data_IF_667384132524
#
_entry.id   IF_667384132524
#
_cell.length_a   1.000
_cell.length_b   1.000
_cell.length_c   1.000
_cell.angle_alpha   90.00
_cell.angle_beta   90.00
_cell.angle_gamma   90.00
#
_symmetry.space_group_name_H-M   'P 1'
#
loop_
_entity.id
_entity.type
_entity.pdbx_description
1 polymer ?
#
# COMPACT_ATOMS: atom_id res chain seq x y z
N UNK A 1 -4.87 14.12 -6.93
CA UNK A 1 -3.95 14.06 -6.11
C UNK A 1 -2.76 13.06 -6.93
N UNK A 2 -2.51 11.87 -6.97
CA UNK A 2 -1.56 11.43 -7.66
C UNK A 2 -1.58 11.52 -8.86
N UNK A 3 -1.78 12.49 -10.15
CA UNK A 3 -1.39 13.39 -10.79
C UNK A 3 -0.58 14.36 -10.29
N UNK A 4 -1.16 15.69 -9.82
CA UNK A 4 -0.08 16.37 -9.09
C UNK A 4 1.30 15.98 -8.82
N UNK A 5 1.16 15.03 -7.31
CA UNK A 5 1.97 14.66 -7.20
C UNK A 5 3.28 13.97 -7.88
N UNK A 6 2.90 13.35 -9.25
CA UNK A 6 3.76 12.97 -10.34
C UNK A 6 4.36 13.79 -10.82
N UNK A 7 4.07 15.41 -11.13
CA UNK A 7 3.94 16.51 -12.09
C UNK A 7 5.09 17.22 -10.95
N UNK A 8 4.49 17.55 -9.32
CA UNK A 8 5.82 17.40 -8.60
C UNK A 8 6.89 16.93 -8.65
N UNK A 9 6.97 15.59 -8.66
CA UNK A 9 8.19 14.58 -8.94
C UNK A 9 8.87 14.69 -9.54
N UNK A 10 8.58 15.02 -10.74
CA UNK A 10 9.54 15.14 -12.16
C UNK A 10 10.17 16.25 -12.18
N UNK A 11 8.82 17.08 -11.99
CA UNK A 11 9.89 18.57 -11.33
C UNK A 11 11.32 18.71 -10.22
N UNK A 12 10.99 17.90 -9.76
CA UNK A 12 11.85 17.68 -8.44
C UNK A 12 13.42 16.54 -9.07
N UNK A 13 12.73 15.64 -9.70
CA UNK A 13 13.87 14.96 -10.11
C UNK A 13 14.71 15.53 -11.72
N UNK A 14 13.82 16.39 -12.07
CA UNK A 14 14.46 17.07 -13.27
C UNK A 14 15.56 18.35 -12.41
N UNK A 15 15.24 19.18 -11.59
CA UNK A 15 16.11 19.86 -10.95
C UNK A 15 17.13 19.11 -10.34
N UNK A 16 17.27 17.90 -9.88
CA UNK A 16 18.44 17.10 -9.79
C UNK A 16 19.33 16.29 -11.08
N UNK A 17 18.56 16.71 -11.87
CA UNK A 17 19.24 15.62 -13.08
C UNK A 17 19.01 14.39 -13.43
N UNK A 18 18.19 13.98 -12.22
CA UNK A 18 17.94 12.48 -12.34
C UNK A 18 16.49 12.11 -12.91
N UNK A 19 16.76 10.68 -13.88
CA UNK A 19 15.89 10.20 -14.89
C UNK A 19 14.46 9.86 -14.53
N UNK A 20 13.58 10.28 -15.45
CA UNK A 20 11.72 9.76 -14.47
C UNK A 20 11.31 9.86 -15.83
N UNK A 21 10.55 9.22 -15.97
CA UNK A 21 9.75 8.58 -17.04
C UNK A 21 8.30 8.19 -16.55
N UNK A 22 6.86 8.42 -17.27
CA UNK A 22 5.90 8.10 -15.99
C UNK A 22 5.06 7.23 -17.67
N UNK A 23 4.22 6.36 -17.29
CA UNK A 23 3.02 5.59 -17.83
C UNK A 23 2.00 5.91 -17.10
N UNK A 24 0.89 6.31 -17.76
CA UNK A 24 -0.84 6.51 -17.38
C UNK A 24 -1.31 5.70 -18.05
N UNK A 25 -2.14 4.53 -17.09
CA UNK A 25 -3.04 3.62 -17.44
C UNK A 25 -2.73 2.33 -16.78
N UNK A 26 -3.75 1.36 -17.17
CA UNK A 26 -4.11 0.36 -16.34
C UNK A 26 -3.22 -0.94 -16.16
N UNK A 27 -2.30 -0.75 -14.94
CA UNK A 27 -1.17 -1.85 -15.24
C UNK A 27 -1.49 -2.99 -15.04
N UNK A 28 -2.60 -3.52 -15.47
CA UNK A 28 -2.93 -4.89 -15.34
C UNK A 28 -2.72 -5.45 -16.58
N UNK A 29 -2.76 -4.34 -17.31
CA UNK A 29 -3.18 -4.66 -19.36
C UNK A 29 -1.52 -5.21 -20.00
N UNK A 30 -1.79 -6.23 -20.64
CA UNK A 30 -0.17 -6.43 -21.52
C UNK A 30 0.56 -4.89 -22.26
N UNK A 31 -0.56 -4.45 -22.88
CA UNK A 31 -0.08 -2.93 -23.61
C UNK A 31 0.95 -2.21 -22.76
N UNK A 32 0.25 -1.59 -21.65
CA UNK A 32 1.17 -0.98 -20.78
C UNK A 32 2.36 -1.74 -20.21
N UNK A 33 2.55 -3.08 -19.79
CA UNK A 33 3.63 -3.44 -19.68
C UNK A 33 4.94 -3.71 -20.75
N UNK A 34 4.61 -3.97 -21.72
CA UNK A 34 4.87 -3.46 -23.20
C UNK A 34 5.27 -2.50 -23.33
N UNK A 35 4.75 -1.07 -23.05
CA UNK A 35 5.50 -0.37 -23.08
C UNK A 35 6.30 0.51 -22.28
N UNK A 36 6.07 -0.35 -20.88
CA UNK A 36 7.18 -0.16 -19.33
C UNK A 36 8.65 -0.67 -20.06
N UNK A 37 8.33 -1.90 -20.81
CA UNK A 37 10.15 -3.00 -21.42
C UNK A 37 10.39 -1.78 -22.38
N UNK A 38 9.58 -1.74 -23.71
CA UNK A 38 10.24 -0.48 -24.46
C UNK A 38 10.85 0.48 -23.86
N UNK A 39 10.54 1.21 -22.82
CA UNK A 39 10.58 2.06 -22.33
C UNK A 39 12.28 2.15 -21.60
N UNK A 40 12.31 1.23 -20.76
CA UNK A 40 13.13 0.59 -20.20
C UNK A 40 14.61 0.00 -20.57
N UNK A 41 14.29 -0.64 -22.32
CA UNK A 41 14.96 -1.06 -22.96
C UNK A 41 15.59 -0.42 -23.82
N UNK A 42 15.37 1.03 -24.20
CA UNK A 42 15.40 1.93 -24.73
C UNK A 42 16.46 3.23 -24.23
N UNK A 43 15.80 2.84 -23.07
CA UNK A 43 16.49 4.37 -22.24
C UNK A 43 17.56 4.41 -21.19
N UNK A 44 17.12 2.82 -20.23
CA UNK A 44 18.00 2.16 -18.99
C UNK A 44 18.95 1.07 -18.99
N UNK A 45 18.60 0.23 -20.41
CA UNK A 45 18.94 -1.28 -20.84
C UNK A 45 18.19 -2.03 -19.42
N UNK A 46 18.60 -1.83 -18.48
CA UNK A 46 18.17 -2.88 -17.69
C UNK A 46 17.71 -2.09 -16.20
N UNK A 47 16.59 -2.79 -15.07
CA UNK A 47 16.83 -2.29 -14.00
C UNK A 47 16.70 -3.04 -12.90
N UNK A 48 16.92 -2.77 -11.67
CA UNK A 48 17.80 -3.83 -10.40
C UNK A 48 17.05 -3.70 -9.39
N UNK A 49 15.78 -2.86 -9.63
CA UNK A 49 15.03 -2.90 -8.44
C UNK A 49 13.27 -2.94 -8.95
N UNK A 50 11.94 -3.38 -8.66
CA UNK A 50 10.80 -3.25 -9.04
C UNK A 50 9.76 -3.44 -7.81
N UNK A 51 8.87 -2.02 -7.82
CA UNK A 51 8.53 -2.20 -6.36
C UNK A 51 7.04 -2.09 -6.97
N UNK A 52 6.29 -3.54 -6.54
CA UNK A 52 4.83 -3.39 -7.01
C UNK A 52 4.36 -3.48 -5.65
N UNK A 53 2.79 -1.77 -6.22
CA UNK A 53 2.54 -1.16 -4.92
C UNK A 53 1.39 -0.92 -5.73
N UNK A 54 0.10 -1.94 -5.86
CA UNK A 54 -0.77 -0.96 -6.77
C UNK A 54 -1.92 -1.44 -5.81
N UNK A 55 -3.02 -0.55 -5.57
CA UNK A 55 -4.36 -1.27 -4.80
C UNK A 55 -4.67 -0.22 -5.46
N UNK A 56 -5.72 -1.41 -6.16
CA UNK A 56 -7.25 -1.04 -6.96
C UNK A 56 -8.49 -1.63 -6.43
N UNK A 57 -9.77 -1.50 -6.45
CA UNK A 57 -11.04 -2.40 -5.91
C UNK A 57 -11.23 -3.28 -7.19
N UNK A 58 -10.75 -3.19 -8.22
CA UNK A 58 -10.88 -4.25 -9.32
C UNK A 58 -9.74 -4.52 -10.06
N UNK A 59 -9.73 -5.67 -11.55
CA UNK A 59 -8.65 -5.89 -12.00
C UNK A 59 -9.59 -6.72 -13.33
N UNK A 60 -9.43 -5.80 -14.81
CA UNK A 60 -9.70 -6.41 -15.86
C UNK A 60 -8.72 -7.82 -16.03
N UNK A 61 -9.19 -8.99 -16.46
CA UNK A 61 -7.93 -10.16 -17.12
C UNK A 61 -7.32 -9.96 -18.32
N UNK A 62 -6.04 -9.98 -18.30
CA UNK A 62 -5.66 -9.06 -19.61
C UNK A 62 -5.63 -10.37 -20.69
N UNK A 63 -5.98 -11.81 -20.51
CA UNK A 63 -6.27 -12.70 -21.42
C UNK A 63 -7.55 -12.83 -21.41
N UNK A 64 -8.50 -13.49 -20.74
CA UNK A 64 -10.00 -13.41 -20.34
C UNK A 64 -10.93 -12.16 -20.69
N UNK A 65 -10.75 -10.91 -20.56
CA UNK A 65 -11.20 -9.71 -20.65
C UNK A 65 -12.43 -10.02 -19.29
N UNK A 66 -12.31 -10.83 -18.78
CA UNK A 66 -13.03 -10.71 -17.19
C UNK A 66 -12.74 -10.22 -16.01
N UNK A 67 -13.96 -8.78 -15.66
CA UNK A 67 -13.59 -8.12 -14.30
C UNK A 67 -13.58 -8.42 -13.27
N UNK A 68 -12.85 -8.72 -12.26
CA UNK A 68 -12.71 -8.79 -10.91
C UNK A 68 -12.76 -7.69 -10.03
N UNK A 69 -13.64 -7.71 -9.20
CA UNK A 69 -13.89 -6.70 -7.97
C UNK A 69 -13.31 -7.19 -6.55
N UNK A 70 -12.35 -7.00 -5.69
CA UNK A 70 -12.10 -6.84 -4.84
C UNK A 70 -13.34 -6.76 -3.44
N UNK A 71 -13.55 -7.44 -2.54
CA UNK A 71 -14.58 -6.95 -1.39
C UNK A 71 -13.69 -7.00 0.12
N UNK A 72 -14.29 -6.03 0.96
CA UNK A 72 -13.28 -6.12 2.15
C UNK A 72 -14.12 -6.78 3.07
N UNK A 73 -14.29 -7.93 3.36
CA UNK A 73 -15.44 -9.24 4.00
C UNK A 73 -14.61 -10.27 4.93
N UNK A 74 -14.83 -10.12 6.34
CA UNK A 74 -14.92 -11.48 6.78
C UNK A 74 -15.04 -12.87 6.07
N UNK A 75 -14.10 -13.85 6.39
CA UNK A 75 -14.46 -14.96 5.96
C UNK A 75 -15.07 -15.81 7.08
N UNK A 76 -16.14 -16.88 6.30
CA UNK A 76 -16.90 -17.41 7.57
C UNK A 76 -17.70 -17.09 8.55
N UNK A 77 -17.68 -16.21 9.38
CA UNK A 77 -18.82 -15.15 10.13
C UNK A 77 -18.66 -13.75 10.07
N UNK A 78 -19.91 -13.24 10.03
CA UNK A 78 -20.23 -11.93 10.12
C UNK A 78 -19.12 -10.96 11.42
N UNK A 79 -19.08 -9.81 11.03
CA UNK A 79 -18.27 -9.25 12.40
C UNK A 79 -18.67 -7.87 12.23
N UNK A 80 -18.87 -7.50 13.48
CA UNK A 80 -19.42 -6.22 14.24
C UNK A 80 -18.20 -5.59 14.70
N UNK A 81 -17.78 -4.71 14.15
CA UNK A 81 -16.92 -3.69 14.85
C UNK A 81 -17.06 -2.14 15.16
N UNK A 82 -16.45 -1.66 16.38
CA UNK A 82 -16.80 -0.27 16.63
C UNK A 82 -15.93 0.29 14.98
N UNK A 83 -16.42 1.33 14.67
CA UNK A 83 -16.01 2.48 13.66
C UNK A 83 -15.76 4.14 13.95
N UNK A 84 -15.20 4.57 13.11
CA UNK A 84 -14.64 6.03 13.31
C UNK A 84 -15.74 6.69 12.14
N UNK A 85 -17.13 7.08 11.78
CA UNK A 85 -17.54 7.94 11.11
C UNK A 85 -16.79 9.67 11.04
N UNK A 86 -16.18 9.62 10.05
CA UNK A 86 -15.30 10.57 9.52
C UNK A 86 -16.29 11.93 9.32
N UNK A 87 -17.01 11.54 8.93
CA UNK A 87 -17.86 13.14 8.20
C UNK A 87 -18.58 13.14 9.41
N UNK A 88 -19.49 12.58 10.03
CA UNK A 88 -20.19 13.08 11.69
C UNK A 88 -19.28 12.93 12.31
N UNK A 89 -17.95 12.47 12.77
CA UNK A 89 -17.08 12.47 14.08
C UNK A 89 -17.72 11.79 15.16
N UNK A 90 -18.63 10.65 14.68
CA UNK A 90 -19.32 9.71 15.37
C UNK A 90 -18.63 8.20 15.42
N UNK A 91 -18.52 7.76 16.90
CA UNK A 91 -18.46 6.71 17.13
C UNK A 91 -19.57 5.51 16.85
N UNK A 92 -19.79 4.90 15.80
CA UNK A 92 -20.71 3.73 15.76
C UNK A 92 -19.99 2.41 15.45
N UNK A 93 -21.35 1.20 15.08
CA UNK A 93 -20.60 -0.02 14.84
C UNK A 93 -21.50 -0.32 13.73
N UNK A 94 -20.40 -1.03 12.43
CA UNK A 94 -20.83 -1.46 11.73
C UNK A 94 -20.39 -2.63 11.54
N UNK A 95 -21.82 -3.46 10.47
CA UNK A 95 -21.67 -5.33 11.15
C UNK A 95 -21.43 -5.87 9.22
N UNK A 96 -20.85 -6.34 9.04
CA UNK A 96 -19.67 -6.58 7.67
C UNK A 96 -20.36 -7.96 7.65
N UNK A 97 -21.03 -8.72 6.63
CA UNK A 97 -21.25 -9.93 6.74
C UNK A 97 -19.91 -10.49 5.66
N UNK A 98 -19.99 -12.13 5.81
CA UNK A 98 -18.90 -12.84 5.42
C UNK A 98 -19.02 -12.63 4.09
N UNK A 99 -18.01 -13.06 3.61
CA UNK A 99 -18.04 -13.00 2.11
C UNK A 99 -18.06 -14.46 1.69
N UNK A 100 -18.65 -14.55 0.12
CA UNK A 100 -18.74 -15.71 -0.43
C UNK A 100 -17.58 -16.25 -1.19
N UNK A 101 -17.18 -17.31 -1.47
CA UNK A 101 -16.10 -18.11 -2.08
C UNK A 101 -15.89 -17.45 -3.38
N UNK A 102 -16.87 -16.68 -4.47
CA UNK A 102 -16.35 -15.93 -5.53
C UNK A 102 -16.06 -14.22 -4.70
N UNK A 103 -16.84 -14.00 -3.51
CA UNK A 103 -16.12 -13.00 -3.38
C UNK A 103 -14.64 -13.27 -2.83
N UNK A 104 -14.15 -14.22 -2.25
CA UNK A 104 -13.06 -14.50 -1.77
C UNK A 104 -11.95 -14.54 -2.90
N UNK A 105 -12.54 -15.60 -4.45
CA UNK A 105 -11.58 -15.59 -5.19
C UNK A 105 -10.81 -14.25 -5.64
N UNK A 106 -12.33 -13.64 -6.51
CA UNK A 106 -12.26 -12.22 -7.30
C UNK A 106 -11.04 -11.48 -6.48
N UNK A 107 -11.63 -11.44 -4.94
CA UNK A 107 -10.10 -10.57 -4.25
C UNK A 107 -8.87 -10.77 -4.33
N UNK A 108 -8.58 -12.01 -4.38
CA UNK A 108 -7.59 -13.08 -4.93
C UNK A 108 -7.16 -12.44 -5.85
N UNK A 109 -7.83 -12.46 -6.82
CA UNK A 109 -7.68 -12.57 -8.30
C UNK A 109 -7.00 -10.95 -8.48
N UNK A 110 -7.93 -9.60 -7.78
CA UNK A 110 -7.42 -8.03 -7.69
C UNK A 110 -6.19 -8.22 -7.26
N UNK A 111 -6.14 -8.39 -5.90
CA UNK A 111 -4.99 -8.10 -4.96
C UNK A 111 -3.97 -8.98 -4.44
N UNK A 112 -4.20 -9.97 -5.16
CA UNK A 112 -3.26 -11.12 -4.46
C UNK A 112 -1.94 -10.68 -5.74
N UNK A 113 -1.02 -11.55 -6.03
CA UNK A 113 0.50 -11.81 -6.94
C UNK A 113 0.55 -12.16 -8.38
N UNK A 114 -0.54 -12.54 -9.09
CA UNK A 114 -0.82 -13.12 -9.92
C UNK A 114 -0.43 -11.43 -11.27
N UNK A 115 -0.66 -10.68 -11.27
CA UNK A 115 -0.61 -9.46 -11.59
C UNK A 115 1.08 -9.06 -11.57
N UNK A 116 1.90 -9.40 -10.59
CA UNK A 116 2.86 -8.76 -9.90
C UNK A 116 4.04 -9.98 -10.75
N UNK A 117 3.33 -11.42 -10.83
CA UNK A 117 4.05 -12.64 -11.17
C UNK A 117 4.03 -12.19 -13.29
N UNK A 118 2.71 -11.61 -13.41
CA UNK A 118 3.02 -11.26 -14.62
C UNK A 118 3.72 -10.36 -15.18
N UNK A 119 3.90 -9.23 -14.36
CA UNK A 119 5.01 -8.21 -14.52
C UNK A 119 6.37 -8.71 -14.75
N UNK A 120 6.51 -9.68 -13.82
CA UNK A 120 8.20 -9.98 -13.63
C UNK A 120 8.15 -10.99 -14.43
N UNK A 121 7.52 -11.49 -15.26
CA UNK A 121 7.52 -12.84 -16.09
C UNK A 121 8.11 -11.96 -17.73
N UNK A 122 7.20 -11.64 -17.77
CA UNK A 122 7.10 -10.40 -18.77
C UNK A 122 9.08 -9.19 -19.34
N UNK A 123 9.17 -8.96 -17.81
CA UNK A 123 10.48 -7.96 -17.88
C UNK A 123 11.45 -8.81 -17.85
N UNK A 124 11.39 -10.45 -17.39
CA UNK A 124 12.12 -11.37 -17.27
C UNK A 124 12.78 -12.01 -18.77
N UNK A 125 11.21 -12.52 -19.30
CA UNK A 125 11.48 -12.96 -20.82
C UNK A 125 12.04 -11.54 -21.57
N UNK A 126 11.80 -10.44 -21.42
CA UNK A 126 12.37 -9.55 -22.04
C UNK A 126 14.00 -8.87 -21.89
N UNK A 127 14.57 -9.66 -20.99
CA UNK A 127 16.07 -9.47 -20.61
C UNK A 127 16.60 -8.33 -19.61
N UNK A 128 15.37 -7.30 -19.52
CA UNK A 128 15.41 -6.12 -19.07
C UNK A 128 15.66 -6.17 -18.05
N UNK A 129 15.71 -7.16 -17.16
CA UNK A 129 16.54 -7.59 -15.02
C UNK A 129 17.79 -7.60 -15.45
N UNK A 130 18.34 -6.77 -14.18
CA UNK A 130 19.80 -6.76 -13.87
C UNK A 130 20.14 -7.87 -12.85
N UNK A 131 21.43 -8.04 -13.01
CA UNK A 131 22.17 -9.56 -12.56
C UNK A 131 21.48 -8.65 -11.10
N UNK A 132 21.59 -9.72 -9.50
CA UNK A 132 20.18 -9.45 -7.94
C UNK A 132 19.62 -8.44 -8.17
N UNK A 133 18.68 -8.25 -9.44
CA UNK A 133 17.49 -7.63 -9.38
C UNK A 133 16.49 -8.05 -8.49
N UNK A 134 16.36 -7.01 -7.32
CA UNK A 134 15.37 -7.46 -6.31
C UNK A 134 13.90 -6.67 -7.19
N UNK A 135 12.79 -7.32 -6.33
CA UNK A 135 11.38 -6.62 -6.70
C UNK A 135 10.85 -7.14 -4.79
N UNK A 136 10.06 -5.58 -5.23
CA UNK A 136 9.05 -5.80 -3.76
C UNK A 136 7.60 -5.57 -3.94
N UNK A 137 6.86 -6.38 -3.23
CA UNK A 137 5.49 -6.29 -3.05
C UNK A 137 4.68 -5.56 -1.58
N UNK A 138 4.36 -4.65 -1.39
CA UNK A 138 3.41 -4.01 -0.18
C UNK A 138 2.32 -5.08 0.33
N UNK A 139 2.62 -5.27 1.60
CA UNK A 139 1.64 -5.83 2.36
C UNK A 139 1.64 -4.97 3.89
N UNK A 140 0.29 -5.50 4.35
CA UNK A 140 -0.06 -5.16 5.32
C UNK A 140 -0.59 -6.79 6.54
N UNK A 141 -0.15 -6.96 7.35
CA UNK A 141 -0.65 -7.93 8.27
C UNK A 141 -1.64 -7.40 9.39
N UNK A 142 -1.24 -6.31 10.21
CA UNK A 142 -1.81 -5.90 11.32
C UNK A 142 -1.81 -6.86 12.31
N UNK A 143 -2.88 -6.71 13.79
CA UNK A 143 -3.09 -7.66 14.95
C UNK A 143 -4.03 -7.78 14.83
N UNK A 144 -4.66 -8.07 16.43
CA UNK A 144 -5.81 -8.81 16.65
C UNK A 144 -7.11 -7.93 16.46
N UNK A 145 -7.00 -6.66 16.36
CA UNK A 145 -7.95 -5.57 16.13
C UNK A 145 -8.36 -5.61 14.66
N UNK A 146 -7.20 -6.04 13.61
CA UNK A 146 -7.46 -5.72 12.34
C UNK A 146 -7.79 -6.91 11.79
N UNK A 147 -7.17 -8.17 12.54
CA UNK A 147 -7.28 -9.58 11.41
C UNK A 147 -8.80 -10.19 10.99
N UNK A 148 -9.83 -9.66 11.67
CA UNK A 148 -11.19 -9.96 11.46
C UNK A 148 -11.45 -9.27 9.87
N UNK A 149 -11.01 -8.47 9.89
CA UNK A 149 -11.45 -7.15 8.54
C UNK A 149 -10.21 -7.60 7.44
N UNK A 150 -8.96 -7.66 8.01
CA UNK A 150 -8.00 -7.81 7.03
C UNK A 150 -7.32 -8.84 7.26
N UNK A 151 -6.35 -9.58 8.31
CA UNK A 151 -5.55 -10.49 8.31
C UNK A 151 -6.10 -12.08 8.09
N UNK A 152 -7.31 -12.15 8.32
CA UNK A 152 -8.40 -13.13 8.38
C UNK A 152 -9.77 -13.21 6.93
N UNK A 153 -9.54 -12.28 6.21
CA UNK A 153 -10.71 -12.01 5.81
C UNK A 153 -10.20 -12.31 4.38
N UNK A 154 -11.45 -11.54 3.46
CA UNK A 154 -10.40 -11.90 1.81
C UNK A 154 -9.20 -10.92 1.35
N UNK A 155 -9.03 -10.04 2.06
CA UNK A 155 -8.16 -9.48 1.55
C UNK A 155 -6.20 -10.05 2.20
N UNK A 156 -6.75 -10.83 3.42
CA UNK A 156 -5.60 -12.08 3.99
C UNK A 156 -5.58 -12.85 3.29
N UNK A 157 -6.24 -13.33 2.24
CA UNK A 157 -6.15 -14.79 1.43
C UNK A 157 -5.65 -13.84 0.17
N UNK A 158 -5.57 -12.49 -0.15
CA UNK A 158 -4.82 -11.95 -1.55
C UNK A 158 -3.26 -11.68 -0.74
N UNK A 159 -3.24 -11.95 0.22
CA UNK A 159 -1.86 -11.61 0.92
C UNK A 159 -0.77 -12.73 0.63
N UNK A 160 -1.89 -13.98 1.38
CA UNK A 160 -1.27 -15.31 1.31
C UNK A 160 -0.69 -15.63 -0.18
N UNK A 161 -1.67 -15.35 -1.10
CA UNK A 161 -1.18 -15.23 -2.40
C UNK A 161 -0.13 -14.65 -2.92
N UNK A 162 0.23 -13.53 -2.43
CA UNK A 162 1.24 -12.58 -2.58
C UNK A 162 2.77 -13.25 -2.09
N UNK A 163 2.85 -13.78 -1.09
CA UNK A 163 3.65 -14.76 -0.46
C UNK A 163 3.86 -15.93 -1.26
N UNK A 164 2.89 -16.76 -2.19
CA UNK A 164 2.81 -17.35 -2.90
C UNK A 164 3.53 -17.25 -4.00
N UNK A 165 3.11 -16.01 -5.00
CA UNK A 165 4.10 -15.50 -5.55
C UNK A 165 5.04 -14.63 -6.02
N UNK A 166 5.71 -14.39 -4.42
CA UNK A 166 6.79 -14.17 -4.04
C UNK A 166 8.10 -15.20 -4.40
N UNK A 167 7.45 -16.16 -3.50
CA UNK A 167 8.28 -17.78 -3.78
C UNK A 167 8.53 -17.95 -5.11
N UNK A 168 7.54 -17.88 -5.96
CA UNK A 168 7.43 -18.30 -7.63
C UNK A 168 8.01 -17.00 -8.60
N UNK A 169 8.22 -15.87 -7.93
CA UNK A 169 9.28 -14.64 -8.60
C UNK A 169 10.42 -14.96 -8.25
N UNK A 170 10.92 -15.04 -7.24
CA UNK A 170 12.23 -15.50 -6.83
C UNK A 170 12.89 -16.83 -7.66
N UNK A 171 12.31 -17.88 -7.85
CA UNK A 171 12.72 -19.10 -7.98
C UNK A 171 12.76 -18.57 -9.67
N UNK A 172 11.97 -17.62 -10.66
CA UNK A 172 11.70 -17.74 -12.00
C UNK A 172 13.78 -16.88 -12.11
N UNK A 173 13.16 -15.73 -11.22
CA UNK A 173 14.43 -14.69 -11.05
C UNK A 173 16.04 -15.72 -10.67
N UNK A 174 16.13 -16.51 -11.01
CA UNK A 174 17.15 -17.35 -10.39
C UNK A 174 18.12 -17.18 -11.22
N UNK A 175 17.83 -17.39 -12.80
CA UNK A 175 18.86 -17.16 -13.81
C UNK A 175 19.60 -15.78 -13.86
N UNK A 176 18.97 -14.56 -13.18
CA UNK A 176 19.79 -13.25 -12.68
C UNK A 176 20.04 -13.02 -11.34
N UNK A 177 20.29 -14.45 -10.53
CA UNK A 177 20.46 -13.55 -8.92
C UNK A 177 19.20 -12.50 -8.13
N UNK A 178 18.24 -13.23 -8.87
CA UNK A 178 17.47 -12.00 -8.41
C UNK A 178 16.27 -12.79 -7.60
N UNK A 179 15.70 -11.83 -6.40
CA UNK A 179 14.51 -11.74 -5.15
C UNK A 179 13.64 -10.90 -5.33
N UNK A 180 12.27 -11.48 -4.85
CA UNK A 180 11.57 -11.33 -4.52
C UNK A 180 11.00 -11.12 -3.16
N UNK A 181 10.73 -10.26 -3.06
CA UNK A 181 10.27 -9.79 -1.36
C UNK A 181 8.73 -9.46 -0.85
N UNK A 182 8.20 -9.77 -0.43
CA UNK A 182 7.02 -9.13 0.58
C UNK A 182 7.16 -8.06 1.68
N UNK A 183 7.19 -7.33 1.79
CA UNK A 183 7.21 -5.71 2.64
C UNK A 183 5.95 -5.52 3.72
N UNK A 184 5.67 -6.50 4.76
CA UNK A 184 5.30 -5.73 5.41
C UNK A 184 5.21 -4.18 6.22
N UNK A 185 4.20 -3.59 5.95
CA UNK A 185 4.44 -1.91 6.12
C UNK A 185 3.47 -1.82 7.40
N UNK A 186 3.35 -0.37 8.02
CA UNK A 186 2.45 -0.12 8.93
C UNK A 186 1.10 0.52 8.36
N UNK A 187 0.34 0.53 9.38
CA UNK A 187 -1.50 1.26 9.18
C UNK A 187 -0.37 2.55 8.93
N UNK A 188 -1.09 3.17 7.95
CA UNK A 188 -0.92 4.68 7.82
C UNK A 188 -2.51 5.88 7.27
N UNK A 189 -2.22 6.56 6.90
CA UNK A 189 -3.46 7.48 6.37
C UNK A 189 -3.25 7.23 4.77
N UNK A 190 -3.81 6.54 3.66
CA UNK A 190 -3.88 6.83 2.82
C UNK A 190 -5.19 6.37 1.79
N UNK A 191 -5.70 6.95 0.66
CA UNK A 191 -6.56 6.95 0.04
C UNK A 191 -7.16 5.22 0.38
N UNK A 192 -6.52 4.40 0.08
CA UNK A 192 -6.88 2.49 0.16
C UNK A 192 -7.19 2.28 1.45
N UNK A 193 -6.25 2.71 2.83
CA UNK A 193 -6.41 2.80 3.98
C UNK A 193 -7.56 3.21 4.62
N UNK A 194 -7.86 4.99 4.00
CA UNK A 194 -8.89 5.25 4.75
C UNK A 194 -10.64 4.88 4.28
N UNK A 195 -10.76 3.78 3.21
CA UNK A 195 -11.85 3.29 2.86
C UNK A 195 -11.99 1.93 3.86
N UNK A 196 -11.12 1.34 4.38
CA UNK A 196 -11.11 0.17 5.06
C UNK A 196 -11.83 0.10 5.90
N UNK A 197 -13.37 -0.70 6.39
CA UNK A 197 -13.81 0.31 7.58
C UNK A 197 -12.76 -0.30 9.38
N UNK A 198 -12.95 0.76 10.09
CA UNK A 198 -12.75 0.34 11.06
C UNK A 198 -11.37 0.98 10.97
N UNK A 199 -10.43 0.91 10.12
CA UNK A 199 -9.26 1.75 9.53
C UNK A 199 -8.55 2.97 10.37
N UNK A 200 -10.07 4.11 9.89
CA UNK A 200 -9.84 5.65 10.77
C UNK A 200 -9.29 5.51 11.94
N UNK A 201 -10.43 4.41 12.85
CA UNK A 201 -10.18 4.44 14.13
C UNK A 201 -9.23 3.84 14.87
N UNK A 202 -8.64 2.99 14.21
CA UNK A 202 -7.66 2.14 14.65
C UNK A 202 -6.40 2.90 14.43
N UNK A 203 -5.98 3.51 13.15
CA UNK A 203 -4.73 4.73 12.93
C UNK A 203 -4.99 5.74 13.95
N UNK A 204 -5.76 6.61 13.99
CA UNK A 204 -6.54 7.60 14.79
C UNK A 204 -5.80 7.26 16.50
N UNK A 205 -6.13 6.08 16.69
CA UNK A 205 -5.73 5.89 18.38
C UNK A 205 -4.57 5.23 17.89
N UNK A 206 -3.80 4.59 17.14
CA UNK A 206 -2.58 3.82 17.19
C UNK A 206 -1.39 5.18 16.85
N UNK A 207 -1.58 6.61 16.26
CA UNK A 207 -1.26 7.64 15.94
C UNK A 207 -0.86 7.97 17.43
N UNK A 208 -2.19 8.02 18.41
CA UNK A 208 -1.86 8.70 19.95
C UNK A 208 -0.67 8.26 20.28
N UNK A 209 -0.71 6.31 20.75
CA UNK A 209 0.27 5.81 21.05
C UNK A 209 1.41 6.23 20.97
N UNK A 210 1.83 5.66 19.64
CA UNK A 210 3.32 5.95 18.80
C UNK A 210 3.88 7.23 18.55
N UNK A 211 2.80 8.69 18.93
CA UNK A 211 2.88 9.62 18.96
C UNK A 211 3.58 10.25 20.46
N UNK A 212 2.74 9.52 21.41
CA UNK A 212 3.37 9.74 22.89
C UNK A 212 4.93 9.05 22.72
N UNK A 213 5.25 8.01 22.33
CA UNK A 213 6.47 7.11 22.84
C UNK A 213 7.17 7.50 21.49
N UNK A 214 7.35 9.05 20.79
CA UNK A 214 7.99 9.41 19.60
C UNK A 214 8.41 8.56 18.18
N UNK A 215 7.87 7.43 18.06
CA UNK A 215 7.84 6.46 16.97
C UNK A 215 7.31 6.06 16.02
N UNK A 216 5.87 7.56 15.94
CA UNK A 216 5.08 7.58 14.83
C UNK A 216 6.20 7.82 13.37
N UNK A 217 5.57 7.48 12.34
CA UNK A 217 5.74 7.48 10.60
C UNK A 217 5.08 7.54 10.10
N UNK A 218 5.28 8.29 9.42
CA UNK A 218 4.41 8.39 7.45
C UNK A 218 4.76 7.43 7.03
N UNK A 219 4.54 7.61 5.64
CA UNK A 219 4.61 7.16 4.35
C UNK A 219 5.86 7.04 3.80
N UNK A 220 6.85 8.53 3.71
CA UNK A 220 8.01 8.49 3.72
C UNK A 220 8.81 8.02 4.72
N UNK A 221 8.90 8.10 6.01
CA UNK A 221 9.71 7.68 7.05
C UNK A 221 9.64 6.04 6.66
N UNK A 222 8.35 5.36 6.94
CA UNK A 222 8.37 3.93 6.49
C UNK A 222 9.19 3.46 5.26
N UNK A 223 9.09 4.14 4.19
CA UNK A 223 9.56 3.82 2.60
C UNK A 223 11.18 4.22 2.78
N UNK A 224 11.34 4.97 3.24
CA UNK A 224 13.04 5.07 3.22
C UNK A 224 13.60 3.89 4.27
N UNK A 225 12.93 3.81 5.27
CA UNK A 225 13.27 2.63 6.39
C UNK A 225 13.24 1.71 5.98
N UNK A 226 12.45 1.34 4.62
CA UNK A 226 12.64 -0.13 4.01
C UNK A 226 13.80 -0.20 3.44
N UNK A 227 13.38 1.00 2.46
CA UNK A 227 15.59 0.90 1.43
C UNK A 227 16.54 0.97 2.32
N UNK A 228 16.51 1.50 3.41
CA UNK A 228 18.07 1.61 4.16
C UNK A 228 18.12 0.83 5.37
N UNK A 229 16.99 0.07 6.07
CA UNK A 229 17.42 -0.79 6.68
C UNK A 229 17.11 -2.80 6.16
N UNK A 230 16.24 -2.19 5.13
CA UNK A 230 16.01 -3.51 4.62
C UNK A 230 16.71 -4.08 2.95
N UNK A 231 15.86 -3.33 2.19
CA UNK A 231 16.31 -3.79 0.75
C UNK A 231 17.77 -3.71 0.29
N UNK A 232 18.15 -2.61 0.83
CA UNK A 232 19.96 -2.77 0.69
C UNK A 232 20.56 -2.34 1.85
N UNK A 233 20.11 -2.90 2.97
CA UNK A 233 20.92 -3.51 3.86
C UNK A 233 21.47 -5.23 4.44
N UNK A 234 22.29 -5.60 4.34
CA UNK A 234 23.13 -6.68 3.74
C UNK A 234 22.86 -7.63 5.26
N UNK A 235 22.41 -7.09 6.43
CA UNK A 235 21.94 -7.47 7.58
C UNK A 235 20.57 -7.30 7.92
N UNK A 236 19.93 -7.39 7.31
CA UNK A 236 18.06 -7.68 7.18
C UNK A 236 17.46 -8.81 8.13
N UNK A 237 16.98 -8.70 8.37
CA UNK A 237 16.43 -10.08 8.95
C UNK A 237 14.80 -9.93 8.65
N UNK A 238 14.30 -10.79 8.02
CA UNK A 238 13.50 -11.80 7.68
C UNK A 238 12.40 -12.36 8.72
N UNK A 239 11.22 -11.76 8.26
CA UNK A 239 10.38 -13.40 9.69
C UNK A 239 10.14 -14.71 8.64
N UNK A 240 9.59 -15.53 9.53
CA UNK A 240 9.33 -16.85 9.36
C UNK A 240 8.77 -17.34 7.83
N UNK A 241 8.37 -16.04 7.39
CA UNK A 241 7.50 -16.34 5.70
C UNK A 241 8.36 -15.42 4.94
N UNK A 242 9.72 -15.38 4.95
CA UNK A 242 10.93 -14.43 4.33
C UNK A 242 10.58 -13.13 3.96
N UNK A 243 9.81 -12.57 4.87
CA UNK A 243 8.64 -11.25 4.39
C UNK A 243 10.24 -9.93 5.40
N UNK A 244 10.03 -9.01 4.24
CA UNK A 244 10.41 -7.58 5.22
C UNK A 244 10.03 -6.81 6.30
N UNK A 245 10.32 -6.71 7.30
CA UNK A 245 9.33 -5.69 8.97
C UNK A 245 9.83 -4.29 8.70
N UNK A 246 8.77 -3.72 8.51
CA UNK A 246 8.31 -2.34 8.77
C UNK A 246 7.39 -1.99 9.74
N UNK A 247 6.56 -3.22 10.42
CA UNK A 247 5.93 -3.05 10.87
C UNK A 247 6.20 -3.01 12.39
N UNK A 248 7.33 -3.49 12.57
CA UNK A 248 7.69 -3.72 14.11
C UNK A 248 7.19 -3.14 15.18
N UNK A 249 6.94 -1.43 14.90
CA UNK A 249 6.82 -0.37 15.92
C UNK A 249 5.85 -0.65 16.54
N UNK A 250 4.59 -0.69 15.28
CA UNK A 250 3.35 -0.84 15.42
C UNK A 250 3.20 -1.91 16.21
N UNK A 251 3.76 -3.14 15.73
CA UNK A 251 3.14 -4.52 16.41
C UNK A 251 3.73 -5.06 17.71
N UNK A 252 4.39 -4.15 17.85
CA UNK A 252 4.69 -4.39 19.65
C UNK A 252 4.13 -4.21 20.27
N UNK A 253 3.83 -5.35 21.22
CA UNK A 253 2.76 -5.96 22.50
C UNK A 253 2.29 -4.91 23.29
N UNK A 254 3.39 -3.45 23.54
CA UNK A 254 2.39 -2.84 24.47
C UNK A 254 1.78 -1.69 23.79
N UNK A 255 2.19 -1.44 22.54
CA UNK A 255 1.99 -0.31 21.85
C UNK A 255 0.28 -1.16 21.55
N UNK A 256 0.12 -2.36 21.11
CA UNK A 256 -1.03 -3.15 20.83
C UNK A 256 -1.91 -3.05 21.97
N UNK A 257 -1.61 -4.11 23.36
CA UNK A 257 -2.37 -3.27 24.64
C UNK A 257 -2.66 -1.77 24.33
N UNK A 258 -2.27 -1.15 24.60
CA UNK A 258 -2.75 0.38 24.57
C UNK A 258 -3.48 0.75 23.52
N UNK A 259 -3.43 0.61 22.40
CA UNK A 259 -4.01 0.73 21.42
C UNK A 259 -5.59 -0.21 21.69
N UNK A 260 -5.53 -1.53 22.12
CA UNK A 260 -6.91 -2.20 22.63
C UNK A 260 -7.29 -1.47 24.06
N UNK A 261 -6.62 -0.92 24.71
CA UNK A 261 -7.28 -0.22 25.83
C UNK A 261 -8.37 0.58 25.56
N UNK A 262 -7.76 1.46 24.47
CA UNK A 262 -8.22 2.64 24.36
C UNK A 262 -9.69 2.44 23.35
N UNK A 263 -9.58 1.67 22.57
CA UNK A 263 -10.31 1.09 21.58
C UNK A 263 -11.95 0.96 22.25
N UNK A 264 -11.67 0.10 23.59
CA UNK A 264 -12.67 -0.11 24.76
C UNK A 264 -13.59 0.50 25.20
N UNK A 265 -12.37 1.95 24.85
CA UNK A 265 -13.33 3.39 25.95
C UNK A 265 -13.75 4.43 25.13
N UNK A 266 -13.08 4.14 23.61
CA UNK A 266 -13.65 5.65 23.11
C UNK A 266 -15.08 5.41 22.72
N UNK A 267 -15.81 6.62 22.62
CA UNK A 267 -16.67 7.22 22.50
C UNK A 267 -16.92 8.17 21.99
N UNK A 268 -18.11 8.57 20.76
CA UNK A 268 -18.12 9.94 20.42
C UNK A 268 -17.84 11.23 21.13
N UNK A 269 -18.00 10.95 22.72
CA UNK A 269 -17.41 12.51 23.68
C UNK A 269 -16.22 12.99 23.76
N UNK A 270 -15.48 11.62 23.47
CA UNK A 270 -14.12 11.75 24.06
C UNK A 270 -13.25 11.60 22.87
N UNK A 271 -13.85 11.43 21.64
CA UNK A 271 -12.63 11.09 20.37
C UNK A 271 -11.67 12.17 20.24
N UNK A 272 -11.74 13.06 20.44
CA UNK A 272 -10.16 14.09 20.91
C UNK A 272 -9.47 13.95 22.07
N UNK A 273 -10.09 13.49 23.09
CA UNK A 273 -9.24 13.09 24.19
C UNK A 273 -8.76 11.79 24.01
N UNK A 274 -8.95 10.31 23.50
CA UNK A 274 -8.35 9.48 23.60
C UNK A 274 -7.61 8.64 22.33
N UNK A 275 -7.79 9.52 21.19
CA UNK A 275 -7.75 9.63 19.89
C UNK A 275 -6.97 10.65 19.32
N UNK A 276 -6.19 10.40 18.55
CA UNK A 276 -5.14 11.28 17.40
C UNK A 276 -6.13 11.35 16.27
N UNK A 277 -7.70 12.07 15.99
CA UNK A 277 -8.42 12.19 14.86
C UNK A 277 -7.76 13.28 14.22
N UNK A 278 -7.56 14.58 15.35
CA UNK A 278 -6.84 15.54 14.69
C UNK A 278 -5.71 15.88 13.62
N UNK A 279 -4.77 14.77 13.92
CA UNK A 279 -3.48 13.94 13.38
C UNK A 279 -4.20 13.05 12.17
N UNK A 280 -5.25 12.31 12.20
CA UNK A 280 -5.71 11.47 10.80
C UNK A 280 -6.36 12.60 10.08
N UNK A 281 -7.23 13.72 10.69
CA UNK A 281 -8.06 13.77 9.59
C UNK A 281 -6.97 15.30 8.94
N UNK A 282 -6.09 15.98 9.74
CA UNK A 282 -5.11 16.53 8.87
C UNK A 282 -4.39 15.71 7.35
N UNK A 283 -3.48 14.31 8.26
CA UNK A 283 -2.82 13.73 7.60
C UNK A 283 -3.71 13.21 6.06
N UNK A 284 -5.14 12.90 6.05
CA UNK A 284 -5.89 12.51 5.17
C UNK A 284 -6.07 13.88 4.22
N UNK A 285 -6.65 14.72 4.89
CA UNK A 285 -6.65 16.27 3.63
C UNK A 285 -5.11 16.61 2.91
N UNK A 286 -3.95 16.68 3.58
CA UNK A 286 -2.49 16.60 3.11
C UNK A 286 -2.40 15.43 1.79
N UNK A 287 -3.17 14.57 1.66
CA UNK A 287 -3.45 13.21 0.38
C UNK A 287 -4.02 14.38 -0.44
N UNK A 288 -4.22 14.90 -0.51
CA UNK A 288 -5.48 15.94 -1.67
C UNK A 288 -4.85 17.50 -1.41
N UNK A 289 -3.59 17.44 -0.64
CA UNK A 289 -2.82 19.12 -1.24
C UNK A 289 -3.90 19.97 -0.25
N UNK A 290 -4.30 19.46 0.89
CA UNK A 290 -5.38 20.82 1.78
C UNK A 290 -4.54 21.00 3.21
N UNK A 291 -4.64 21.56 3.74
CA UNK A 291 -4.24 22.04 5.37
C UNK A 291 -2.82 22.04 5.12
N UNK A 292 -2.05 22.41 4.33
CA UNK A 292 -0.40 23.15 4.51
C UNK A 292 -0.43 24.06 4.69
N UNK A 293 -0.15 24.92 6.21
CA UNK A 293 0.22 26.40 6.34
C UNK A 293 0.74 27.04 5.55
N UNK A 294 2.02 27.02 4.48
CA UNK A 294 2.78 27.52 3.82
C UNK A 294 1.86 27.75 2.35
N UNK A 295 0.65 27.19 2.02
CA UNK A 295 0.11 27.22 1.16
C UNK A 295 -0.91 28.71 1.03
N UNK A 296 -1.37 29.13 0.15
CA UNK A 296 -2.54 29.87 0.33
C UNK A 296 -3.36 29.43 -1.24
N UNK A 297 -4.15 29.37 -0.08
CA UNK A 297 -5.72 28.48 -0.88
C UNK A 297 -6.35 29.54 -1.28
N UNK A 298 -6.48 31.08 -1.16
CA UNK A 298 -7.01 31.88 -2.03
C UNK A 298 -6.68 32.19 -3.15
N UNK A 299 -5.71 31.74 -3.70
CA UNK A 299 -4.76 31.92 -4.40
C UNK A 299 -5.40 31.37 -5.91
N UNK A 300 -5.54 32.27 -6.73
CA UNK A 300 -6.00 31.65 -8.45
C UNK A 300 -4.73 30.26 -8.76
N UNK A 301 -5.81 29.42 -8.84
CA UNK A 301 -4.43 28.04 -9.65
C UNK A 301 -4.95 27.81 -10.83
N UNK A 302 -4.08 27.23 -11.71
CA UNK A 302 -3.96 26.32 -12.79
C UNK A 302 -4.37 25.08 -12.65
N UNK A 303 -5.57 24.65 -12.85
CA UNK A 303 -6.08 23.10 -12.66
C UNK A 303 -5.49 21.85 -13.52
N UNK A 304 -4.99 22.53 -14.89
CA UNK A 304 -4.65 21.72 -15.60
C UNK A 304 -3.10 21.70 -15.88
N UNK A 305 -2.40 20.77 -15.31
CA UNK A 305 -0.49 20.74 -14.87
C UNK A 305 -0.12 19.74 -15.91
N UNK A 306 0.52 20.11 -17.03
CA UNK A 306 1.10 19.13 -18.15
C UNK A 306 2.44 18.38 -16.97
N UNK A 307 2.29 17.06 -17.26
CA UNK A 307 3.30 15.89 -17.37
C UNK A 307 4.16 15.66 -18.53
N UNK A 308 5.63 16.34 -18.91
CA UNK A 308 6.08 16.13 -19.59
C UNK A 308 6.88 15.14 -20.04
N UNK A 309 7.04 14.17 -19.19
CA UNK A 309 7.73 13.18 -19.35
C UNK A 309 6.54 11.83 -19.48
N UNK A 310 5.81 12.31 -19.73
CA UNK A 310 4.58 11.48 -20.37
C UNK A 310 4.87 10.62 -21.30
N UNK A 311 5.00 8.88 -21.23
CA UNK A 311 5.35 8.24 -22.44
C UNK A 311 3.75 8.16 -22.96
N UNK A 312 3.65 8.56 -24.12
CA UNK A 312 2.21 8.38 -25.35
C UNK A 312 2.75 7.18 -25.68
#
# INVERSE_FOLDING_TARGET
AGWYNTVAFEQAAAAEGLWNKHLNGDAFTDELKSQAIDLIRSEMGKIDLVVYSLAAPRRKDPVTGEVYSSVLKPIAQAYTAKTLNTSKREIESVSVEPASDEEIFNTVKVMGGEDWERWLDQLHAAGVLAEGCQTVAYTYIGKELTWPIYGKATIGKAKEDLDRAATAITQKLDSVAGHAYVASLKALVTQASSAIPIMPLYISLLYRVMKAEGTHEGCIEQIYGLFQQALYNNNRTLDEGGRLRMDGKELSDHIQSAVKDLWGQVTTENIDELTDYKGYHNEFLRLFGFGYSHVDYDADVLALLPLKNLVQ
#
